data_IF_715218281712
#
_entry.id   IF_715218281712
#
_cell.length_a   1.000
_cell.length_b   1.000
_cell.length_c   1.000
_cell.angle_alpha   90.00
_cell.angle_beta   90.00
_cell.angle_gamma   90.00
#
_symmetry.space_group_name_H-M   'P 1'
#
loop_
_entity.id
_entity.type
_entity.pdbx_description
1 polymer ?
#
# COMPACT_ATOMS: atom_id res chain seq x y z
N UNK A 1 -17.05 14.34 -9.47
CA UNK A 1 -15.81 13.92 -9.14
C UNK A 1 -15.96 12.69 -8.18
N UNK A 2 -14.69 11.94 -7.73
CA UNK A 2 -14.69 11.25 -6.29
C UNK A 2 -16.07 11.25 -5.36
N UNK A 3 -16.57 10.29 -4.78
CA UNK A 3 -17.24 10.54 -3.79
C UNK A 3 -16.51 10.67 -2.05
N UNK A 4 -14.98 11.00 -2.26
CA UNK A 4 -13.87 11.16 -1.21
C UNK A 4 -12.99 12.25 -1.70
N UNK A 5 -12.11 12.61 -0.77
CA UNK A 5 -10.95 13.39 -0.44
C UNK A 5 -10.13 12.84 0.22
N UNK A 6 -8.77 12.79 0.18
CA UNK A 6 -6.84 12.72 -0.06
C UNK A 6 -6.61 14.11 1.28
N UNK A 7 -6.62 13.71 2.22
CA UNK A 7 -6.04 14.93 2.58
C UNK A 7 -4.86 14.21 3.76
N UNK A 8 -3.09 14.95 4.19
CA UNK A 8 -2.34 14.60 4.97
C UNK A 8 -2.68 14.93 6.36
N UNK A 9 -2.56 14.41 7.34
CA UNK A 9 -3.11 14.05 8.60
C UNK A 9 -1.40 13.71 9.54
N UNK A 10 -1.38 14.57 10.78
CA UNK A 10 -0.43 14.64 11.66
C UNK A 10 -0.53 12.91 12.26
N UNK A 11 -2.00 12.39 12.35
CA UNK A 11 -2.29 10.75 13.21
C UNK A 11 -3.55 10.38 12.76
N UNK A 12 -3.51 9.04 12.95
CA UNK A 12 -4.83 8.65 12.86
C UNK A 12 -5.26 7.54 13.83
N UNK A 13 -6.32 7.55 14.56
CA UNK A 13 -6.16 6.98 15.74
C UNK A 13 -6.37 5.18 15.18
N UNK A 14 -6.44 4.40 16.14
CA UNK A 14 -7.22 2.77 15.65
C UNK A 14 -8.22 2.75 15.95
N UNK A 15 -8.98 3.94 16.61
CA UNK A 15 -10.32 3.98 16.76
C UNK A 15 -11.34 4.21 15.58
N UNK A 16 -10.51 5.21 15.03
CA UNK A 16 -11.23 5.51 13.34
C UNK A 16 -10.84 4.49 12.33
N UNK A 17 -10.36 3.03 12.37
CA UNK A 17 -10.26 2.42 11.77
C UNK A 17 -10.86 1.08 12.24
N UNK A 18 -11.81 1.31 13.70
CA UNK A 18 -12.26 -0.29 13.60
C UNK A 18 -13.47 -0.66 12.78
N UNK A 19 -14.03 0.06 12.27
CA UNK A 19 -15.33 -0.10 10.89
C UNK A 19 -14.60 -0.81 9.75
N UNK A 20 -13.10 -0.74 9.74
CA UNK A 20 -12.25 -0.93 8.45
C UNK A 20 -12.10 -2.52 8.01
N UNK A 21 -12.39 -3.20 7.55
CA UNK A 21 -12.07 -4.29 6.91
C UNK A 21 -10.86 -4.06 5.62
N UNK A 22 -9.59 -4.37 6.92
CA UNK A 22 -8.61 -4.57 5.65
C UNK A 22 -8.06 -6.19 4.96
N UNK A 23 -9.18 -6.70 5.39
CA UNK A 23 -8.47 -8.37 5.09
C UNK A 23 -8.39 -8.72 3.47
N UNK A 24 -7.96 -9.80 3.03
CA UNK A 24 -8.23 -10.21 1.56
C UNK A 24 -8.57 -11.62 1.60
N UNK A 25 -8.93 -12.58 0.33
CA UNK A 25 -8.65 -13.83 0.18
C UNK A 25 -7.39 -13.89 -0.76
N UNK A 26 -6.94 -15.14 -0.19
CA UNK A 26 -5.70 -15.47 -0.48
C UNK A 26 -6.43 -17.05 -1.17
N UNK A 27 -6.34 -17.12 -2.33
CA UNK A 27 -6.87 -18.15 -3.58
C UNK A 27 -5.62 -18.43 -4.79
N UNK A 28 -4.58 -17.73 -4.54
CA UNK A 28 -3.62 -18.70 -5.09
C UNK A 28 -2.27 -17.14 -4.66
N UNK A 29 -1.10 -17.85 -5.28
CA UNK A 29 0.58 -17.01 -4.60
C UNK A 29 1.13 -17.25 -5.62
N UNK A 30 2.36 -15.28 -5.70
CA UNK A 30 2.88 -15.69 -6.69
C UNK A 30 4.37 -16.51 -6.33
N UNK A 31 4.48 -17.09 -7.46
CA UNK A 31 5.98 -18.42 -7.80
C UNK A 31 7.11 -17.53 -8.23
N UNK A 32 8.11 -18.44 -8.08
CA UNK A 32 9.67 -17.92 -9.07
C UNK A 32 9.13 -18.53 -10.50
N UNK A 33 10.35 -17.90 -10.87
CA UNK A 33 11.32 -17.27 -10.99
C UNK A 33 10.60 -15.33 -10.88
N UNK A 34 11.01 -14.70 -10.13
CA UNK A 34 10.49 -13.19 -9.85
C UNK A 34 11.55 -12.34 -10.62
N UNK A 35 12.10 -12.60 -11.86
CA UNK A 35 12.85 -12.25 -12.67
C UNK A 35 13.03 -11.60 -14.11
N UNK A 36 11.60 -10.59 -13.99
CA UNK A 36 10.72 -9.91 -14.93
C UNK A 36 10.31 -8.58 -14.20
N UNK A 37 9.79 -8.30 -14.89
CA UNK A 37 9.26 -6.26 -14.40
C UNK A 37 8.07 -6.34 -13.64
N UNK A 38 7.20 -7.95 -13.36
CA UNK A 38 6.01 -8.05 -12.74
C UNK A 38 5.90 -9.64 -11.97
N UNK A 39 4.67 -10.47 -11.48
CA UNK A 39 4.71 -11.28 -11.10
C UNK A 39 4.25 -12.42 -12.15
N UNK A 40 5.22 -13.31 -12.53
CA UNK A 40 4.85 -13.91 -13.67
C UNK A 40 3.97 -15.24 -13.27
N UNK A 41 4.85 -16.00 -12.70
CA UNK A 41 3.93 -17.55 -12.55
C UNK A 41 3.23 -17.22 -11.04
N UNK A 42 1.95 -17.97 -11.11
CA UNK A 42 0.78 -18.15 -9.86
C UNK A 42 0.49 -19.38 -10.04
N UNK A 43 0.06 -19.89 -8.48
CA UNK A 43 -0.11 -21.46 -8.19
C UNK A 43 -1.42 -21.26 -7.10
N UNK A 44 -2.62 -21.72 -7.76
CA UNK A 44 -3.50 -22.17 -6.60
C UNK A 44 -3.13 -22.68 -5.30
N UNK A 45 -3.57 -21.81 -4.42
CA UNK A 45 -3.77 -22.30 -2.93
C UNK A 45 -4.67 -23.10 -2.22
N UNK A 46 -5.29 -23.99 -1.20
CA UNK A 46 -6.41 -23.69 -0.93
C UNK A 46 -6.62 -22.28 -0.13
N UNK A 47 -8.26 -22.04 -0.16
CA UNK A 47 -8.17 -20.74 -0.02
C UNK A 47 -8.43 -20.63 1.71
N UNK A 48 -8.03 -19.07 1.78
CA UNK A 48 -7.82 -18.53 2.92
C UNK A 48 -8.00 -17.03 3.33
N UNK A 49 -8.72 -16.55 4.33
CA UNK A 49 -8.69 -15.16 4.46
C UNK A 49 -7.55 -14.66 5.41
N UNK A 50 -6.55 -13.96 4.64
CA UNK A 50 -5.58 -13.26 5.36
C UNK A 50 -5.85 -11.38 5.98
N UNK A 51 -5.87 -11.34 6.92
CA UNK A 51 -5.64 -10.29 7.62
C UNK A 51 -4.32 -9.64 8.14
N UNK A 52 -4.10 -8.23 7.95
CA UNK A 52 -2.70 -7.65 8.30
C UNK A 52 -2.77 -7.21 9.75
N UNK A 53 -4.46 -7.06 10.63
CA UNK A 53 -5.04 -6.46 11.62
C UNK A 53 -5.17 -5.16 11.63
N UNK A 54 -4.78 -4.09 12.28
CA UNK A 54 -5.44 -2.80 12.16
C UNK A 54 -5.46 -2.08 13.73
N UNK A 55 -4.83 -1.93 14.93
CA UNK A 55 -5.12 -1.45 16.13
C UNK A 55 -4.15 -0.86 16.45
N UNK A 56 -3.19 -0.48 15.83
CA UNK A 56 -2.62 0.74 16.63
C UNK A 56 -2.89 2.17 15.45
N UNK A 57 -2.02 3.29 16.45
CA UNK A 57 -2.19 4.91 15.70
C UNK A 57 -1.40 4.82 15.13
N UNK A 58 -1.73 5.35 13.69
CA UNK A 58 -0.69 6.11 12.74
C UNK A 58 -0.43 7.24 12.73
N UNK A 59 0.68 7.29 12.34
CA UNK A 59 1.35 8.88 12.64
C UNK A 59 2.51 8.39 11.72
N UNK A 60 2.77 9.67 10.66
CA UNK A 60 4.14 9.22 10.02
C UNK A 60 5.34 9.41 10.61
N UNK A 61 6.66 9.21 10.23
CA UNK A 61 8.04 9.85 10.85
C UNK A 61 8.30 11.76 10.67
N UNK A 62 9.03 11.90 11.40
CA UNK A 62 8.96 13.53 10.92
C UNK A 62 9.15 14.12 9.80
N UNK A 63 10.04 13.27 8.76
CA UNK A 63 9.93 13.78 7.36
C UNK A 63 8.84 13.12 6.08
N UNK A 64 8.05 12.02 6.69
CA UNK A 64 7.16 11.33 6.23
C UNK A 64 5.89 11.71 5.96
N UNK A 65 4.94 11.47 5.55
CA UNK A 65 3.37 11.78 5.40
C UNK A 65 2.43 10.48 5.48
N UNK A 66 1.02 10.79 6.22
CA UNK A 66 0.13 9.95 6.16
C UNK A 66 -0.82 10.36 5.42
N UNK A 67 -1.16 9.98 4.52
CA UNK A 67 -2.42 10.13 3.74
C UNK A 67 -3.52 9.40 3.79
N UNK A 68 -4.67 10.05 4.32
CA UNK A 68 -5.93 9.55 4.69
C UNK A 68 -7.33 9.66 4.03
N UNK A 69 -7.78 8.82 3.27
CA UNK A 69 -8.95 8.51 2.27
C UNK A 69 -10.20 8.71 3.28
N UNK A 70 -11.01 9.54 3.07
CA UNK A 70 -12.49 9.89 3.91
C UNK A 70 -13.41 10.06 2.97
N UNK A 71 -14.63 9.36 3.05
CA UNK A 71 -15.89 10.16 2.36
C UNK A 71 -16.11 11.44 2.37
N UNK A 72 -16.88 11.53 1.94
CA UNK A 72 -17.40 13.06 1.48
C UNK A 72 -18.87 13.06 2.37
N UNK A 73 -19.62 12.08 2.12
CA UNK A 73 -21.12 12.00 2.96
C UNK A 73 -20.56 12.02 4.22
N UNK A 74 -21.02 12.83 5.27
CA UNK A 74 -20.52 12.79 6.24
C UNK A 74 -21.94 12.61 6.93
N UNK A 75 -22.01 11.62 7.65
CA UNK A 75 -23.06 11.60 8.57
C UNK A 75 -23.34 13.22 9.63
N UNK A 76 -24.26 13.36 9.97
CA UNK A 76 -24.94 14.57 9.99
C UNK A 76 -24.33 15.02 11.41
N UNK A 77 -23.90 14.59 12.54
CA UNK A 77 -23.02 14.45 13.74
C UNK A 77 -21.59 13.82 14.07
N UNK A 78 -21.21 13.05 13.07
CA UNK A 78 -20.40 12.41 12.85
C UNK A 78 -18.74 12.52 12.33
N UNK A 79 -17.34 12.26 12.32
CA UNK A 79 -16.59 12.41 11.97
C UNK A 79 -16.48 11.44 10.35
N UNK A 80 -16.11 12.09 9.41
CA UNK A 80 -16.00 11.79 7.82
C UNK A 80 -15.28 10.32 7.86
N UNK A 81 -16.28 9.20 7.30
CA UNK A 81 -15.80 7.79 7.96
C UNK A 81 -14.47 7.61 6.92
N UNK A 82 -13.33 6.48 7.33
CA UNK A 82 -12.31 6.51 7.07
C UNK A 82 -12.81 5.61 6.00
N UNK A 83 -12.09 5.26 4.78
CA UNK A 83 -11.90 4.33 3.34
C UNK A 83 -10.60 3.73 3.25
N UNK A 84 -9.54 4.38 3.88
CA UNK A 84 -8.24 3.78 3.45
C UNK A 84 -6.93 5.08 3.97
N UNK A 85 -6.21 4.75 3.76
CA UNK A 85 -4.89 5.61 4.34
C UNK A 85 -3.76 4.55 3.64
N UNK A 86 -2.46 5.67 3.33
CA UNK A 86 -1.43 5.01 3.00
C UNK A 86 -0.17 5.90 3.93
N UNK A 87 0.68 5.59 4.71
CA UNK A 87 1.85 5.90 5.15
C UNK A 87 2.93 5.46 4.28
N UNK A 88 3.63 6.94 4.29
CA UNK A 88 5.51 6.89 3.73
C UNK A 88 6.36 7.83 4.31
N UNK A 89 7.51 7.19 4.52
CA UNK A 89 8.46 8.12 5.20
C UNK A 89 9.50 8.03 3.46
N UNK A 90 10.80 8.83 3.84
CA UNK A 90 12.34 8.57 3.42
C UNK A 90 13.02 7.59 3.26
N UNK A 91 12.93 6.57 2.23
CA UNK A 91 14.29 5.84 2.37
C UNK A 91 15.67 6.66 2.42
N UNK A 92 16.45 6.29 2.66
CA UNK A 92 17.83 6.52 2.60
C UNK A 92 18.27 6.22 1.24
N UNK A 93 17.67 5.31 0.36
CA UNK A 93 17.96 5.05 -1.30
C UNK A 93 17.27 6.67 -1.86
N UNK A 94 17.16 7.29 -0.96
CA UNK A 94 16.71 8.65 -2.12
C UNK A 94 15.28 8.52 -2.31
N UNK A 95 14.53 7.22 -2.31
CA UNK A 95 13.49 6.89 -3.15
C UNK A 95 11.93 7.24 -1.78
N UNK A 96 10.75 6.98 -1.85
CA UNK A 96 9.61 7.33 -0.94
C UNK A 96 9.77 5.81 -0.47
N UNK A 97 9.35 5.59 0.76
CA UNK A 97 9.23 4.22 1.09
C UNK A 97 7.82 4.08 1.53
N UNK A 98 6.77 3.44 0.91
CA UNK A 98 5.21 3.10 1.27
C UNK A 98 5.49 1.57 2.35
N UNK A 99 5.25 2.54 3.39
CA UNK A 99 5.51 1.86 4.67
C UNK A 99 3.86 0.79 5.39
N UNK A 100 3.07 1.84 4.67
CA UNK A 100 1.93 0.78 4.78
C UNK A 100 0.84 1.24 4.09
N UNK A 101 0.10 0.85 3.51
CA UNK A 101 -1.19 0.82 2.60
C UNK A 101 -2.06 0.16 2.61
N UNK A 102 -3.14 0.70 3.23
CA UNK A 102 -4.54 0.39 3.49
C UNK A 102 -6.08 0.66 2.51
N UNK A 103 -7.27 -0.45 2.30
CA UNK A 103 -8.35 0.16 1.24
C UNK A 103 -9.03 -0.72 2.27
N UNK A 104 -10.09 0.02 2.90
CA UNK A 104 -11.66 -0.64 3.23
C UNK A 104 -11.68 -1.81 2.35
N UNK A 105 -12.14 -3.37 2.71
CA UNK A 105 -12.79 -3.63 1.49
C UNK A 105 -14.04 -3.76 0.96
N UNK A 106 -15.23 -2.83 1.40
CA UNK A 106 -16.27 -2.41 1.25
C UNK A 106 -15.63 -0.92 -0.06
N UNK A 107 -14.71 -0.27 -0.05
CA UNK A 107 -14.29 0.33 -0.85
C UNK A 107 -13.20 0.44 -2.05
N UNK A 108 -12.39 -1.09 -1.83
CA UNK A 108 -11.88 -1.40 -3.13
C UNK A 108 -12.36 -1.25 -4.28
N UNK A 109 -12.21 -1.00 -5.29
CA UNK A 109 -12.64 -0.96 -6.67
C UNK A 109 -13.01 0.45 -7.16
N UNK A 110 -13.18 1.74 -5.96
CA UNK A 110 -13.79 2.92 -6.15
C UNK A 110 -12.38 3.60 -6.10
N UNK A 111 -11.50 3.19 -6.82
CA UNK A 111 -10.27 4.00 -6.66
C UNK A 111 -9.81 4.62 -6.02
N UNK A 112 -9.76 3.99 -4.66
CA UNK A 112 -9.44 4.70 -3.52
C UNK A 112 -7.84 4.72 -3.43
N UNK A 113 -7.53 3.27 -3.38
CA UNK A 113 -6.01 2.93 -3.68
C UNK A 113 -5.50 3.68 -4.62
N UNK A 114 -5.64 4.14 -5.72
CA UNK A 114 -4.93 4.86 -6.94
C UNK A 114 -4.48 6.32 -6.52
N UNK A 115 -6.24 7.04 -5.77
CA UNK A 115 -5.64 7.97 -5.32
C UNK A 115 -4.89 8.38 -4.26
N UNK A 116 -4.83 7.48 -3.24
CA UNK A 116 -3.33 7.50 -2.02
C UNK A 116 -1.88 7.33 -3.12
N UNK A 117 -2.57 6.47 -3.84
CA UNK A 117 -0.96 6.60 -4.27
C UNK A 117 -0.40 7.80 -5.54
N UNK A 118 -1.22 8.49 -6.08
CA UNK A 118 -1.08 9.86 -6.84
C UNK A 118 -0.88 10.77 -5.55
N UNK A 119 -1.36 10.83 -4.78
CA UNK A 119 -0.84 11.91 -3.51
C UNK A 119 0.48 11.76 -2.69
N UNK A 120 0.53 9.97 -2.78
CA UNK A 120 2.09 9.58 -2.23
C UNK A 120 2.98 10.33 -3.46
N UNK A 121 2.83 10.47 -4.62
CA UNK A 121 3.66 10.36 -5.69
C UNK A 121 3.98 12.15 -5.48
N UNK A 122 2.61 13.02 -5.98
CA UNK A 122 2.91 13.96 -5.36
C UNK A 122 3.44 14.29 -4.98
N UNK A 123 3.49 14.09 -2.98
CA UNK A 123 4.37 14.28 -1.88
C UNK A 123 5.93 13.95 -2.16
N UNK A 124 5.57 12.61 -2.69
CA UNK A 124 7.44 12.58 -2.95
C UNK A 124 8.23 13.53 -4.36
N UNK A 125 7.45 14.14 -5.29
CA UNK A 125 8.02 14.48 -6.34
C UNK A 125 8.46 16.11 -5.19
N UNK A 126 7.30 16.37 -4.33
CA UNK A 126 7.53 17.91 -3.64
C UNK A 126 8.37 17.44 -2.82
N UNK A 127 9.18 16.35 -2.31
CA UNK A 127 10.00 16.34 -1.56
C UNK A 127 11.05 15.59 -2.22
N UNK A 128 11.41 15.94 -3.55
CA UNK A 128 12.54 15.88 -4.31
C UNK A 128 13.21 14.25 -4.37
N UNK A 129 12.35 13.49 -4.29
CA UNK A 129 12.62 11.88 -4.33
C UNK A 129 12.27 11.27 -5.49
N UNK A 130 13.77 10.41 -5.83
CA UNK A 130 13.39 9.88 -7.56
C UNK A 130 12.31 8.89 -7.41
N UNK A 131 11.64 8.90 -6.93
CA UNK A 131 10.63 7.52 -6.90
C UNK A 131 10.20 7.04 -5.34
N UNK A 132 9.14 5.68 -5.80
CA UNK A 132 8.49 5.22 -4.71
C UNK A 132 9.05 3.99 -4.38
N UNK A 133 9.23 3.29 -4.00
CA UNK A 133 9.43 1.70 -3.28
C UNK A 133 8.26 1.19 -2.30
N UNK A 134 8.32 0.23 -2.18
CA UNK A 134 7.44 -0.59 -1.16
C UNK A 134 7.72 -2.02 -1.24
N UNK A 135 7.10 -2.94 -0.36
CA UNK A 135 7.14 -4.13 -0.22
C UNK A 135 6.00 -4.68 -0.24
N UNK A 136 5.48 -5.86 -0.72
CA UNK A 136 4.23 -6.71 -0.49
C UNK A 136 4.64 -8.58 -0.24
N UNK A 137 3.68 -9.08 0.07
CA UNK A 137 4.25 -10.73 0.30
C UNK A 137 3.31 -11.09 -1.28
N UNK A 138 3.93 -12.63 -1.66
CA UNK A 138 3.40 -13.13 -2.59
C UNK A 138 2.11 -13.71 -2.57
N UNK A 139 1.68 -13.38 -1.37
CA UNK A 139 0.15 -14.11 -1.01
C UNK A 139 -0.66 -12.96 -1.58
N UNK A 140 -0.39 -12.12 -1.59
CA UNK A 140 -1.62 -10.17 -1.73
C UNK A 140 -0.95 -10.37 -3.35
N UNK A 141 -1.46 -11.33 -4.35
CA UNK A 141 -2.38 -11.37 -5.47
C UNK A 141 -2.88 -9.56 -6.28
N UNK A 142 -3.96 -9.47 -5.14
CA UNK A 142 -4.55 -7.97 -5.29
C UNK A 142 -3.92 -6.62 -5.52
N UNK A 143 -2.99 -6.67 -4.29
CA UNK A 143 -1.78 -6.29 -4.32
C UNK A 143 -0.57 -5.83 -5.56
N UNK A 144 0.14 -7.16 -5.28
CA UNK A 144 0.86 -7.27 -6.97
C UNK A 144 0.67 -6.22 -8.15
N UNK A 145 -0.79 -6.98 -8.23
CA UNK A 145 -1.45 -6.97 -9.82
C UNK A 145 -1.90 -5.25 -9.47
N UNK A 146 -2.14 -4.77 -8.48
CA UNK A 146 -2.67 -3.07 -8.06
C UNK A 146 -1.44 -2.25 -8.88
N UNK A 147 0.22 -2.67 -7.99
CA UNK A 147 1.07 -2.07 -8.18
C UNK A 147 1.69 -1.90 -9.79
N UNK A 148 1.42 -3.42 -10.22
CA UNK A 148 1.89 -3.75 -11.43
C UNK A 148 1.06 -2.79 -12.77
N UNK A 149 -0.27 -2.54 -12.66
CA UNK A 149 -1.05 -1.55 -13.37
C UNK A 149 -1.24 -0.44 -13.03
N UNK A 150 -0.76 0.39 -11.92
CA UNK A 150 -0.03 1.53 -11.48
C UNK A 150 1.16 1.92 -12.17
N UNK A 151 1.72 0.97 -12.41
CA UNK A 151 3.59 1.24 -13.55
C UNK A 151 4.70 1.33 -12.21
N UNK A 152 4.33 0.47 -11.46
CA UNK A 152 5.57 0.27 -10.55
C UNK A 152 5.83 -1.37 -11.38
N UNK A 153 7.46 -1.78 -11.41
CA UNK A 153 8.31 -2.61 -11.69
C UNK A 153 8.56 -3.39 -10.82
N UNK A 154 9.00 -4.72 -10.60
CA UNK A 154 9.35 -5.60 -9.55
C UNK A 154 10.70 -5.91 -10.02
N UNK A 155 11.14 -5.43 -8.68
CA UNK A 155 12.87 -4.98 -8.80
C UNK A 155 13.32 -6.37 -8.11
N UNK A 156 12.84 -6.67 -6.89
CA UNK A 156 13.65 -8.16 -6.54
C UNK A 156 12.53 -8.65 -5.70
N UNK A 157 12.84 -10.06 -4.68
CA UNK A 157 12.51 -10.41 -4.38
C UNK A 157 13.49 -11.65 -3.16
N UNK A 158 12.87 -11.86 -1.79
CA UNK A 158 13.39 -12.15 -0.73
C UNK A 158 13.09 -12.98 0.14
N UNK A 159 13.38 -14.48 -0.53
CA UNK A 159 12.65 -15.86 0.64
C UNK A 159 12.91 -15.70 1.88
N UNK A 160 13.96 -14.67 2.49
CA UNK A 160 14.35 -14.82 3.90
C UNK A 160 13.52 -13.78 4.81
N UNK A 161 13.25 -12.67 4.19
CA UNK A 161 12.99 -11.10 4.68
C UNK A 161 12.17 -11.45 5.99
N UNK A 162 10.86 -12.98 5.81
CA UNK A 162 10.14 -13.55 6.97
C UNK A 162 10.53 -14.19 7.92
N UNK A 163 11.68 -14.84 7.42
CA UNK A 163 11.92 -16.12 8.46
C UNK A 163 12.45 -15.79 9.79
N UNK A 164 12.23 -14.90 10.56
CA UNK A 164 12.07 -14.55 12.17
C UNK A 164 10.92 -15.19 12.57
N UNK A 165 9.71 -14.96 11.43
CA UNK A 165 7.87 -14.96 11.75
C UNK A 165 7.25 -16.12 11.27
N UNK A 166 7.32 -17.28 12.03
CA UNK A 166 7.14 -18.62 11.70
C UNK A 166 5.47 -19.00 11.12
N UNK A 167 5.18 -17.59 11.19
CA UNK A 167 3.76 -17.66 10.21
C UNK A 167 3.46 -16.89 9.26
N UNK A 168 4.81 -16.31 8.57
CA UNK A 168 4.90 -16.08 7.18
C UNK A 168 6.22 -16.25 6.76
N UNK A 169 6.81 -17.17 7.12
CA UNK A 169 8.16 -18.07 6.70
C UNK A 169 8.50 -18.64 5.22
N UNK A 170 6.84 -18.92 5.43
CA UNK A 170 6.43 -19.37 4.09
C UNK A 170 6.58 -18.41 2.98
N UNK A 171 6.05 -17.20 2.92
CA UNK A 171 6.04 -16.11 2.36
C UNK A 171 7.23 -15.65 1.82
N UNK A 172 7.51 -15.01 0.43
CA UNK A 172 8.27 -14.12 -1.04
C UNK A 172 7.97 -12.71 -0.14
N UNK A 173 8.54 -12.06 0.06
CA UNK A 173 8.59 -10.42 0.11
C UNK A 173 9.20 -9.96 -1.54
N UNK A 174 8.30 -9.32 -1.87
CA UNK A 174 8.20 -8.65 -3.49
C UNK A 174 8.63 -7.19 -3.58
N UNK A 175 9.53 -6.88 -3.94
CA UNK A 175 10.22 -5.31 -4.00
C UNK A 175 9.54 -4.75 -5.14
N UNK A 176 8.95 -4.00 -5.19
CA UNK A 176 7.99 -2.73 -5.87
C UNK A 176 8.99 -1.88 -6.40
N UNK A 177 9.27 -0.84 -7.43
CA UNK A 177 9.82 0.45 -7.63
C UNK A 177 8.97 0.96 -8.72
N UNK A 178 8.66 2.35 -8.60
CA UNK A 178 8.41 3.46 -9.46
C UNK A 178 9.31 4.37 -9.61
N UNK A 179 9.84 4.86 -10.12
CA UNK A 179 10.86 5.48 -10.60
C UNK A 179 9.98 7.02 -11.56
N UNK A 180 10.65 8.01 -10.98
CA UNK A 180 10.57 9.59 -11.94
C UNK A 180 11.26 9.61 -13.04
N UNK A 181 10.67 9.64 -14.46
CA UNK A 181 11.46 10.17 -15.11
C UNK A 181 12.24 11.33 -15.25
N UNK A 182 13.52 12.03 -14.97
CA UNK A 182 14.11 12.96 -15.26
C UNK A 182 13.63 14.54 -15.64
N UNK A 183 12.88 14.31 -16.62
CA UNK A 183 12.21 15.54 -16.89
C UNK A 183 10.58 15.87 -16.19
N UNK A 184 9.90 15.52 -14.90
CA UNK A 184 9.27 15.45 -13.93
C UNK A 184 9.61 16.69 -13.14
N UNK A 185 10.78 16.95 -13.01
CA UNK A 185 11.19 18.19 -11.77
C UNK A 185 10.51 19.36 -12.49
N UNK A 186 9.89 20.13 -12.41
CA UNK A 186 9.00 21.17 -12.26
C UNK A 186 9.11 21.87 -11.11
#
# INVERSE_FOLDING_TARGET
>A
MPPYTINAQPHLAASQLSHCDFSFDVTAVALPPFDGDDIGTVGAVTPYRKDYGGGEDLQPEADGVLLVARAKDRAPDGPAVVLGYLLASRDWTGLALVDDVAVDRASRGLGVGRALMDAARSWARAAGLAGIRLETQSTNLPACRFYARYGFRLGGADRLLYAGFPALAHETALFWYLLFDAMDVD
#
